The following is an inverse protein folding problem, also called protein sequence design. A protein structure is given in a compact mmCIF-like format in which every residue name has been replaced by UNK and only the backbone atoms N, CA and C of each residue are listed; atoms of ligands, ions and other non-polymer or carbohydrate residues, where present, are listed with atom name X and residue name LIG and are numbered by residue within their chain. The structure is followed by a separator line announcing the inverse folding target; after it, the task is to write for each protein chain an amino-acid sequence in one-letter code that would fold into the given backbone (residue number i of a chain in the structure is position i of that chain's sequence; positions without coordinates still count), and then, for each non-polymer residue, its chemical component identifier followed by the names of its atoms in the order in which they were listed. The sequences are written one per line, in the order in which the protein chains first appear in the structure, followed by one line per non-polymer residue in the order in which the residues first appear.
data_IF_430429549888
#
_entry.id   IF_430429549888
#
_cell.length_a   1.000
_cell.length_b   1.000
_cell.length_c   1.000
_cell.angle_alpha   90.00
_cell.angle_beta   90.00
_cell.angle_gamma   90.00
#
_symmetry.space_group_name_H-M   'P 1'
#
loop_
_entity.id
_entity.type
_entity.pdbx_description
1 polymer ?
#
# COMPACT_ATOMS: atom_id res chain seq x y z
N UNK A 1 -17.72 0.42 -18.15
CA UNK A 1 -16.59 0.58 -17.35
C UNK A 1 -15.82 1.37 -17.14
N UNK A 2 -15.73 2.76 -15.97
CA UNK A 2 -15.56 3.52 -15.96
C UNK A 2 -13.67 3.58 -15.60
N UNK A 3 -12.68 4.08 -16.13
CA UNK A 3 -11.40 4.24 -16.10
C UNK A 3 -11.18 3.82 -14.86
N UNK A 4 -11.38 4.62 -13.53
CA UNK A 4 -11.08 4.79 -12.30
C UNK A 4 -12.10 3.57 -11.69
N UNK A 5 -12.90 2.85 -11.85
CA UNK A 5 -13.63 1.72 -11.27
C UNK A 5 -12.00 0.54 -11.50
N UNK A 6 -11.63 0.62 -12.89
CA UNK A 6 -10.51 -0.37 -13.41
C UNK A 6 -9.26 -0.11 -12.29
N UNK A 7 -8.70 1.00 -12.25
CA UNK A 7 -7.76 1.44 -11.71
C UNK A 7 -8.06 1.33 -10.08
N UNK A 8 -9.25 1.22 -9.21
CA UNK A 8 -9.79 1.07 -7.76
C UNK A 8 -9.62 -0.70 -7.99
N UNK A 9 -9.82 -1.81 -8.53
CA UNK A 9 -9.81 -2.71 -9.08
C UNK A 9 -8.39 -3.84 -8.76
N UNK A 10 -7.82 -2.91 -9.54
CA UNK A 10 -6.00 -3.01 -9.64
C UNK A 10 -5.57 -2.67 -8.48
N UNK A 11 -5.86 -2.02 -7.84
CA UNK A 11 -5.35 -1.28 -6.63
C UNK A 11 -5.33 -2.18 -5.53
N UNK A 12 -6.72 -2.65 -5.81
CA UNK A 12 -7.63 -3.58 -4.51
C UNK A 12 -6.89 -4.95 -4.74
N UNK A 13 -6.50 -5.14 -5.76
CA UNK A 13 -5.93 -6.61 -5.85
C UNK A 13 -4.45 -6.82 -5.49
N UNK A 14 -3.80 -5.54 -5.99
CA UNK A 14 -2.44 -5.49 -5.38
C UNK A 14 -2.38 -5.73 -4.03
N UNK A 15 -2.92 -4.73 -2.99
CA UNK A 15 -3.38 -4.73 -1.97
C UNK A 15 -3.32 -6.16 -1.08
N UNK A 16 -4.24 -6.81 -1.96
CA UNK A 16 -4.36 -8.05 -1.49
C UNK A 16 -3.24 -9.00 -1.58
N UNK A 17 -2.66 -8.98 -2.53
CA UNK A 17 -1.11 -9.48 -2.58
C UNK A 17 -0.10 -9.24 -2.08
N UNK A 18 -0.12 -7.95 -2.02
CA UNK A 18 0.95 -7.67 -1.06
C UNK A 18 0.84 -8.14 0.86
N UNK A 19 -0.53 -8.09 0.82
CA UNK A 19 -0.68 -8.69 1.88
C UNK A 19 -0.74 -10.45 2.00
N UNK A 20 -0.71 -10.81 1.14
CA UNK A 20 -0.57 -12.45 0.77
C UNK A 20 0.88 -12.13 0.94
N UNK A 21 2.01 -11.53 0.30
CA UNK A 21 3.48 -11.88 0.98
C UNK A 21 3.48 -11.67 2.08
N UNK A 22 3.14 -10.43 2.58
CA UNK A 22 3.93 -10.28 4.09
C UNK A 22 3.59 -11.67 4.99
N UNK A 23 2.08 -12.64 4.34
CA UNK A 23 1.74 -13.87 5.69
C UNK A 23 2.88 -14.91 5.00
N UNK A 24 3.87 -14.94 3.95
CA UNK A 24 4.01 -15.64 3.16
C UNK A 24 5.49 -15.62 3.58
N UNK A 25 5.91 -15.04 3.48
CA UNK A 25 7.24 -14.21 4.65
C UNK A 25 7.47 -14.22 5.53
N UNK A 26 6.37 -14.37 6.17
CA UNK A 26 6.34 -14.43 7.94
C UNK A 26 6.38 -16.17 8.18
N UNK A 27 5.70 -17.08 7.24
CA UNK A 27 5.45 -18.46 7.43
C UNK A 27 6.79 -19.28 6.55
N UNK A 28 7.67 -18.56 6.03
CA UNK A 28 8.88 -19.21 4.92
C UNK A 28 10.39 -19.36 5.99
N UNK A 29 10.39 -20.62 6.02
CA UNK A 29 11.50 -21.03 7.04
C UNK A 29 12.83 -21.02 5.81
N UNK A 30 12.79 -20.88 4.90
CA UNK A 30 13.76 -21.03 3.56
C UNK A 30 14.49 -19.74 3.48
N UNK A 31 15.21 -19.36 3.61
CA UNK A 31 16.14 -17.82 2.98
C UNK A 31 15.98 -17.52 1.56
N UNK A 32 16.61 -18.29 1.35
CA UNK A 32 16.30 -17.97 -0.11
C UNK A 32 14.72 -17.55 -0.95
N UNK A 33 13.92 -18.42 -0.40
CA UNK A 33 12.77 -18.08 -0.91
C UNK A 33 12.12 -17.14 -0.36
N UNK A 34 12.20 -17.01 0.89
CA UNK A 34 11.46 -15.63 1.10
C UNK A 34 12.20 -14.13 0.80
N UNK A 35 13.46 -14.19 0.94
CA UNK A 35 14.05 -13.29 -0.07
C UNK A 35 14.18 -12.79 -1.69
N UNK A 36 13.50 -14.23 -2.16
CA UNK A 36 12.38 -13.97 -3.80
C UNK A 36 11.50 -13.18 -3.23
N UNK A 37 10.40 -13.84 -2.21
CA UNK A 37 8.64 -13.81 -1.89
C UNK A 37 8.68 -11.70 -1.75
N UNK A 38 10.06 -11.52 -0.89
CA UNK A 38 10.16 -9.98 -0.76
C UNK A 38 10.64 -8.74 -1.67
N UNK A 39 11.10 -9.50 -2.89
CA UNK A 39 11.23 -8.60 -3.71
C UNK A 39 10.36 -8.54 -4.77
N UNK A 40 9.59 -9.76 -4.99
CA UNK A 40 8.24 -9.85 -5.49
C UNK A 40 7.24 -8.61 -4.72
N UNK A 41 6.89 -8.83 -3.45
CA UNK A 41 6.51 -7.76 -2.38
C UNK A 41 6.50 -5.92 -3.07
N UNK A 42 8.11 -6.10 -2.96
CA UNK A 42 8.40 -5.00 -3.05
C UNK A 42 8.46 -4.01 -4.54
N UNK A 43 8.43 -5.14 -5.29
CA UNK A 43 8.27 -4.85 -6.57
C UNK A 43 6.42 -4.63 -7.28
N UNK A 44 5.85 -5.20 -6.72
CA UNK A 44 4.03 -5.08 -6.40
C UNK A 44 4.20 -3.52 -5.63
N UNK A 45 4.66 -3.12 -4.53
CA UNK A 45 4.58 -2.20 -4.23
C UNK A 45 4.72 -0.90 -4.97
N UNK A 46 5.77 -1.17 -5.32
CA UNK A 46 6.43 0.08 -5.99
C UNK A 46 4.94 0.67 -7.28
N UNK A 47 4.76 -0.78 -8.15
CA UNK A 47 3.82 -0.81 -8.96
C UNK A 47 2.34 -0.02 -8.35
N UNK A 48 2.04 -0.41 -7.24
CA UNK A 48 0.57 -0.08 -6.09
C UNK A 48 0.95 1.68 -6.18
N UNK A 49 1.85 2.22 -5.45
CA UNK A 49 2.49 3.52 -5.25
C UNK A 49 2.49 4.30 -6.38
N UNK A 50 3.40 3.58 -7.58
CA UNK A 50 2.85 4.53 -9.25
C UNK A 50 1.54 4.38 -9.79
N UNK A 51 1.09 3.60 -9.79
CA UNK A 51 -0.36 3.62 -9.94
C UNK A 51 -1.53 4.50 -9.39
N UNK A 52 -1.05 4.56 -7.73
CA UNK A 52 -1.91 5.92 -6.81
C UNK A 52 -1.74 6.79 -7.61
N UNK A 53 -0.27 7.63 -7.97
CA UNK A 53 -0.24 8.41 -8.02
C UNK A 53 -0.57 8.80 -9.42
N UNK A 54 -0.60 7.73 -10.61
CA UNK A 54 -1.52 7.85 -11.75
C UNK A 54 -2.63 8.38 -11.49
N UNK A 55 -4.00 7.68 -10.65
CA UNK A 55 -4.86 7.71 -10.63
C UNK A 55 -5.58 8.85 -9.86
N UNK A 56 -4.42 9.93 -9.15
CA UNK A 56 -4.46 10.78 -8.15
C UNK A 56 -4.59 11.66 -9.05
N UNK A 57 -3.13 11.98 -10.20
CA UNK A 57 -3.10 13.39 -11.07
C UNK A 57 -4.37 12.80 -12.77
N UNK A 58 -4.62 12.01 -13.00
CA UNK A 58 -6.01 12.16 -13.35
C UNK A 58 -7.49 12.22 -12.53
N UNK A 59 -7.36 13.07 -10.98
CA UNK A 59 -8.53 12.58 -10.64
C UNK A 59 -9.30 11.87 -10.50
N UNK A 60 -9.02 10.22 -10.92
CA UNK A 60 -9.92 8.94 -10.35
C UNK A 60 -9.46 8.87 -9.04
N UNK A 61 -8.56 9.18 -8.27
CA UNK A 61 -8.41 8.46 -6.40
C UNK A 61 -8.06 9.97 -5.64
N UNK A 62 -8.89 10.22 -4.94
CA UNK A 62 -8.80 11.10 -3.90
C UNK A 62 -8.45 10.59 -2.51
N UNK A 63 -6.81 10.98 -2.52
CA UNK A 63 -6.15 10.53 -1.24
C UNK A 63 -6.99 10.74 -0.10
N UNK A 64 -6.94 9.98 1.13
CA UNK A 64 -7.15 10.85 1.99
C UNK A 64 -6.32 11.97 2.26
N UNK A 65 -7.51 12.98 3.02
CA UNK A 65 -6.56 14.18 3.45
C UNK A 65 -5.40 13.90 4.64
N UNK A 66 -4.65 14.64 4.24
CA UNK A 66 -3.63 15.11 5.25
C UNK A 66 -3.95 15.04 6.66
N UNK A 67 -3.65 14.43 7.47
CA UNK A 67 -4.43 14.42 8.61
C UNK A 67 -4.08 16.13 9.50
N UNK A 68 -4.82 16.45 9.91
CA UNK A 68 -4.80 18.28 10.33
C UNK A 68 -3.32 18.11 11.52
N UNK A 69 -2.48 19.23 11.49
CA UNK A 69 -1.79 19.54 12.33
C UNK A 69 -1.54 19.29 13.70
N UNK A 70 -3.24 19.84 14.09
CA UNK A 70 -3.64 19.99 15.76
C UNK A 70 -4.08 17.66 15.91
N UNK A 71 -4.47 17.14 14.89
CA UNK A 71 -4.39 15.20 15.20
C UNK A 71 -3.50 14.87 15.27
N UNK A 72 -2.14 15.23 14.61
CA UNK A 72 -1.16 14.92 14.35
C UNK A 72 -0.62 14.96 16.07
N UNK A 73 -0.52 16.71 16.45
CA UNK A 73 -0.05 17.12 18.12
C UNK A 73 -0.92 15.97 19.06
N UNK A 74 -1.74 15.98 18.97
CA UNK A 74 -2.59 15.25 19.44
C UNK A 74 -2.31 13.75 20.16
N UNK A 75 -2.31 13.35 19.03
CA UNK A 75 -1.75 11.96 18.55
C UNK A 75 -0.46 11.49 19.34
N UNK A 76 0.74 12.30 19.02
CA UNK A 76 2.07 12.66 19.57
C UNK A 76 1.66 12.82 21.56
N UNK A 77 1.04 13.65 21.58
CA UNK A 77 0.88 13.43 23.30
C UNK A 77 0.58 12.35 23.73
N UNK A 78 -0.43 12.12 22.95
CA UNK A 78 -0.93 10.45 23.58
C UNK A 78 -0.40 9.63 23.96
N UNK A 79 1.14 9.26 22.66
CA UNK A 79 2.07 8.53 22.83
C UNK A 79 3.23 8.20 23.53
N UNK A 80 3.48 10.00 23.86
CA UNK A 80 4.52 10.12 24.52
C UNK A 80 4.00 10.42 26.18
N UNK A 81 3.34 9.43 26.98
CA UNK A 81 2.97 9.36 28.39
C UNK A 81 3.18 8.05 28.35
#
# INVERSE_FOLDING_TARGET
MQEKDMVNDVLSMLKSSITGYANVITEACNEEFRQTIQQMRDSDEKCQYDLFKLAEQKGYYKPAQPASPNDMQSIKSEFSS
#
